data_IF_902162941306
#
_entry.id   IF_902162941306
#
_cell.length_a   1.000
_cell.length_b   1.000
_cell.length_c   1.000
_cell.angle_alpha   90.00
_cell.angle_beta   90.00
_cell.angle_gamma   90.00
#
_symmetry.space_group_name_H-M   'P 1'
#
loop_
_entity.id
_entity.type
_entity.pdbx_description
1 polymer ?
#
# COMPACT_ATOMS: atom_id res chain seq x y z
N UNK A 1 10.21 -7.50 -8.89
CA UNK A 1 9.35 -7.45 -7.73
C UNK A 1 8.62 -8.79 -7.89
N UNK A 2 9.22 -10.27 -7.72
CA UNK A 2 9.24 -11.58 -7.77
C UNK A 2 9.80 -12.14 -7.26
N UNK A 3 8.81 -12.41 -6.18
CA UNK A 3 9.43 -13.14 -5.23
C UNK A 3 7.90 -13.75 -4.38
N UNK A 4 7.43 -14.77 -4.58
CA UNK A 4 6.59 -15.30 -4.57
C UNK A 4 6.45 -15.58 -2.88
N UNK A 5 4.96 -15.30 -2.29
CA UNK A 5 4.24 -15.47 -0.93
C UNK A 5 4.88 -14.21 0.05
N UNK A 6 5.58 -13.20 -0.67
CA UNK A 6 5.57 -11.52 -0.38
C UNK A 6 4.17 -10.46 0.23
N UNK A 7 4.35 -10.46 1.14
CA UNK A 7 2.74 -9.47 1.30
C UNK A 7 3.01 -8.02 0.41
N UNK A 8 1.68 -7.81 -0.25
CA UNK A 8 1.64 -6.41 -0.73
C UNK A 8 0.35 -5.47 0.15
N UNK A 9 0.79 -4.10 0.33
CA UNK A 9 -0.62 -3.45 0.40
C UNK A 9 -0.35 -2.83 -0.87
N UNK A 10 -1.76 -2.04 -0.80
CA UNK A 10 -2.30 -1.38 -1.85
C UNK A 10 -3.14 -0.18 -1.84
N UNK A 11 -2.69 1.26 -1.47
CA UNK A 11 -3.22 2.38 -1.07
C UNK A 11 -4.55 2.95 -2.14
N UNK A 12 -5.38 2.93 -1.75
CA UNK A 12 -6.30 3.32 -2.77
C UNK A 12 -6.67 1.93 -3.87
N UNK A 13 -8.12 2.14 -4.52
CA UNK A 13 -8.63 1.24 -5.09
C UNK A 13 -9.54 2.52 -6.76
N UNK A 14 -8.72 3.16 -7.21
CA UNK A 14 -9.30 3.30 -8.71
C UNK A 14 -8.59 2.70 -9.67
N UNK A 15 -8.43 3.76 -10.78
CA UNK A 15 -7.61 2.86 -12.02
C UNK A 15 -6.46 2.34 -11.91
N UNK A 16 -4.98 3.01 -11.33
CA UNK A 16 -4.20 2.13 -10.80
C UNK A 16 -4.39 1.04 -9.71
N UNK A 17 -4.77 1.57 -8.79
CA UNK A 17 -4.83 0.30 -7.67
C UNK A 17 -5.58 -1.16 -8.16
N UNK A 18 -6.72 -0.88 -8.78
CA UNK A 18 -6.82 -2.26 -9.87
C UNK A 18 -6.14 -3.03 -10.81
N UNK A 19 -5.08 -2.20 -10.91
CA UNK A 19 -4.09 -2.92 -12.28
C UNK A 19 -3.28 -3.65 -10.94
N UNK A 20 -2.78 -2.70 -10.32
CA UNK A 20 -2.36 -3.02 -9.02
C UNK A 20 -2.21 -4.56 -8.33
N UNK A 21 -3.79 -4.77 -7.79
CA UNK A 21 -3.97 -6.09 -7.65
C UNK A 21 -4.00 -6.99 -8.12
N UNK A 22 -3.96 -6.70 -9.54
CA UNK A 22 -4.39 -7.74 -10.97
C UNK A 22 -2.68 -8.42 -10.51
N UNK A 23 -1.69 -7.45 -10.74
CA UNK A 23 -0.34 -7.61 -11.27
C UNK A 23 0.26 -8.51 -9.65
N UNK A 24 -0.19 -7.70 -8.21
CA UNK A 24 0.35 -8.47 -7.28
C UNK A 24 -0.47 -10.29 -7.01
N UNK A 25 -1.13 -10.32 -7.83
CA UNK A 25 -1.87 -11.86 -7.39
C UNK A 25 -1.08 -12.45 -8.21
N UNK A 26 -1.19 -11.67 -9.67
CA UNK A 26 -0.48 -12.38 -10.99
C UNK A 26 1.08 -13.15 -10.58
N UNK A 27 1.67 -12.01 -9.58
CA UNK A 27 2.96 -12.59 -9.50
C UNK A 27 3.00 -13.38 -7.92
N UNK A 28 1.89 -13.72 -7.41
CA UNK A 28 2.01 -14.67 -5.97
C UNK A 28 2.20 -13.92 -5.01
N UNK A 29 2.31 -12.56 -4.91
CA UNK A 29 2.00 -11.91 -3.84
C UNK A 29 0.61 -12.42 -2.77
N UNK A 30 0.98 -11.59 -1.12
CA UNK A 30 -0.47 -11.69 -0.55
C UNK A 30 -1.11 -10.24 -0.71
N UNK A 31 -2.13 -9.72 -1.43
CA UNK A 31 -2.52 -8.37 -1.72
C UNK A 31 -3.75 -8.25 -0.74
N UNK A 32 -2.93 -7.09 -0.03
CA UNK A 32 -4.04 -6.74 0.68
C UNK A 32 -4.68 -5.51 0.61
N UNK A 33 -5.72 -4.63 0.10
CA UNK A 33 -6.36 -3.20 -0.08
C UNK A 33 -6.49 -2.48 1.22
N UNK A 34 -6.00 -1.40 0.72
CA UNK A 34 -6.39 -0.44 1.96
C UNK A 34 -6.89 0.93 1.49
N UNK A 35 -8.29 1.37 2.37
CA UNK A 35 -9.15 2.73 1.39
C UNK A 35 -9.84 3.10 2.68
N UNK A 36 -10.38 4.19 2.27
CA UNK A 36 -11.13 4.79 3.30
C UNK A 36 -12.24 4.33 3.00
N UNK A 37 -13.32 3.80 2.14
CA UNK A 37 -13.95 3.73 1.52
C UNK A 37 -14.96 2.41 1.65
N UNK A 38 -15.60 2.04 2.71
CA UNK A 38 -16.05 0.63 2.57
C UNK A 38 -16.64 0.29 1.47
N UNK A 39 -17.34 1.04 0.84
CA UNK A 39 -18.18 0.55 -0.46
C UNK A 39 -17.00 -0.21 -1.36
N UNK A 40 -15.45 0.08 -1.06
CA UNK A 40 -14.75 -0.68 -1.88
C UNK A 40 -14.46 -2.52 -1.78
N UNK A 41 -14.95 -2.42 -0.74
CA UNK A 41 -14.77 -3.73 0.04
C UNK A 41 -15.25 -4.96 -0.89
N UNK A 42 -16.44 -4.69 -1.41
CA UNK A 42 -16.81 -5.60 -2.43
C UNK A 42 -16.01 -5.95 -3.48
N UNK A 43 -15.94 -4.87 -4.22
CA UNK A 43 -15.07 -5.01 -5.33
C UNK A 43 -13.67 -5.41 -5.28
N UNK A 44 -12.78 -5.20 -4.18
CA UNK A 44 -11.72 -5.46 -3.93
C UNK A 44 -11.31 -7.08 -3.54
N UNK A 45 -12.43 -8.03 -3.39
CA UNK A 45 -12.61 -8.71 -2.59
C UNK A 45 -12.90 -9.98 -3.57
N UNK A 46 -14.16 -9.65 -3.89
CA UNK A 46 -15.38 -10.37 -4.76
C UNK A 46 -14.64 -10.34 -6.55
N UNK A 47 -14.44 -8.84 -6.97
CA UNK A 47 -14.09 -8.97 -8.22
C UNK A 47 -12.45 -8.90 -8.67
N UNK A 48 -12.10 -8.13 -7.88
CA UNK A 48 -10.41 -8.14 -7.72
C UNK A 48 -9.82 -9.51 -7.20
N UNK A 49 -10.19 -10.38 -6.27
CA UNK A 49 -9.83 -11.45 -5.53
C UNK A 49 -8.42 -10.91 -4.80
N UNK A 50 -8.77 -9.45 -3.63
CA UNK A 50 -7.44 -9.17 -2.97
C UNK A 50 -7.97 -10.35 -1.97
N UNK A 51 -6.29 -10.79 -1.02
CA UNK A 51 -6.60 -11.49 0.30
C UNK A 51 -7.55 -10.82 1.62
N UNK A 52 -7.21 -9.59 1.22
CA UNK A 52 -7.72 -8.95 2.65
C UNK A 52 -7.79 -7.32 2.19
N UNK A 53 -8.64 -6.77 3.01
CA UNK A 53 -9.53 -5.55 2.53
C UNK A 53 -9.16 -4.75 4.02
N UNK A 54 -9.10 -3.55 3.81
CA UNK A 54 -8.41 -3.28 5.21
C UNK A 54 -9.26 -1.71 5.04
N UNK A 55 -9.88 -0.87 6.00
CA UNK A 55 -10.45 0.53 6.39
C UNK A 55 -9.21 1.12 6.67
N UNK A 56 -8.81 2.28 6.61
CA UNK A 56 -7.64 2.81 6.98
C UNK A 56 -7.81 3.66 7.88
N UNK A 57 -9.48 3.95 8.25
CA UNK A 57 -9.94 4.52 9.63
C UNK A 57 -10.70 3.63 10.65
N UNK A 58 -10.05 2.26 10.29
CA UNK A 58 -10.24 1.27 11.52
C UNK A 58 -8.93 0.72 12.03
N UNK A 59 -8.63 1.73 13.22
CA UNK A 59 -7.62 1.37 13.98
C UNK A 59 -7.09 0.09 14.07
N UNK A 60 -8.13 -0.60 14.69
CA UNK A 60 -7.50 -2.22 15.22
C UNK A 60 -7.68 -3.05 14.02
N UNK A 61 -7.98 -2.81 12.60
CA UNK A 61 -7.90 -3.56 11.19
C UNK A 61 -6.18 -2.97 11.18
N UNK A 62 -5.93 -1.79 11.24
CA UNK A 62 -4.82 -1.35 11.21
C UNK A 62 -3.40 -2.06 11.59
N UNK A 63 -3.89 -1.92 13.14
CA UNK A 63 -2.48 -2.59 14.10
C UNK A 63 -2.19 -4.19 14.17
N UNK A 64 -3.80 -5.02 13.30
CA UNK A 64 -3.61 -6.07 12.75
C UNK A 64 -2.84 -6.42 11.73
N UNK A 65 -2.11 -5.70 11.13
CA UNK A 65 -1.27 -5.52 9.70
C UNK A 65 0.11 -4.73 10.11
N UNK A 66 0.03 -4.10 11.28
CA UNK A 66 1.24 -3.47 11.73
C UNK A 66 2.80 -4.16 11.23
N UNK A 67 3.60 -3.83 10.77
CA UNK A 67 5.14 -4.27 10.53
C UNK A 67 4.65 -5.57 10.01
N UNK A 68 3.86 -5.94 8.70
CA UNK A 68 3.56 -7.63 8.71
C UNK A 68 3.30 -7.17 6.63
N UNK A 69 3.40 -5.81 6.20
CA UNK A 69 3.81 -5.85 4.68
C UNK A 69 5.12 -5.61 4.70
N UNK A 70 5.56 -6.38 2.83
CA UNK A 70 6.89 -6.19 2.33
C UNK A 70 7.07 -5.10 1.31
N UNK A 71 5.74 -4.48 1.15
CA UNK A 71 5.65 -3.89 -0.26
C UNK A 71 4.24 -2.97 0.13
N UNK A 72 4.19 -2.14 -0.24
CA UNK A 72 3.09 -0.96 -0.02
C UNK A 72 3.46 -0.16 -1.40
N UNK A 73 2.18 -0.34 -2.57
CA UNK A 73 2.07 0.59 -3.60
C UNK A 73 0.97 1.97 -3.14
N UNK A 74 1.27 2.76 -3.13
CA UNK A 74 0.09 3.92 -3.10
C UNK A 74 -0.04 4.68 -4.35
N UNK A 75 -1.37 4.55 -4.58
CA UNK A 75 -2.11 4.88 -5.25
C UNK A 75 -3.11 6.06 -5.51
N UNK A 76 -3.60 6.58 -4.03
CA UNK A 76 -4.19 7.21 -4.06
C UNK A 76 -4.23 8.65 -4.19
N UNK A 77 -4.97 9.66 -4.85
CA UNK A 77 -4.60 10.71 -5.61
C UNK A 77 -4.58 12.13 -4.43
N UNK A 78 -5.34 11.55 -3.20
CA UNK A 78 -5.37 12.49 -2.30
C UNK A 78 -4.68 12.90 -1.05
N UNK A 79 -4.21 13.36 -0.39
CA UNK A 79 -3.51 14.00 1.08
C UNK A 79 -3.88 12.53 2.11
N UNK A 80 -3.02 12.27 3.03
CA UNK A 80 -2.96 11.18 3.62
C UNK A 80 -2.10 10.86 4.09
N UNK A 81 -2.26 10.19 5.49
CA UNK A 81 -1.24 10.32 6.65
C UNK A 81 0.33 9.20 6.52
N UNK A 82 1.21 9.82 6.04
CA UNK A 82 2.15 8.58 5.41
C UNK A 82 3.03 7.52 6.47
N UNK A 83 2.96 8.42 7.49
CA UNK A 83 3.43 7.40 9.07
C UNK A 83 2.35 6.44 9.43
N UNK A 84 1.14 6.53 9.33
CA UNK A 84 0.67 5.57 9.16
C UNK A 84 0.52 4.46 8.65
N UNK A 85 0.77 4.33 7.20
CA UNK A 85 0.84 3.39 6.30
C UNK A 85 2.51 2.39 6.34
N UNK A 86 3.36 3.51 6.87
CA UNK A 86 4.92 3.31 7.23
C UNK A 86 4.97 2.58 8.18
N UNK A 87 3.98 2.42 8.96
CA UNK A 87 4.08 1.74 10.31
C UNK A 87 3.54 0.25 9.99
N UNK A 88 3.25 -0.23 8.94
CA UNK A 88 2.41 -1.36 8.30
C UNK A 88 3.81 -2.46 7.58
N UNK A 89 4.84 -1.54 7.47
CA UNK A 89 5.94 -2.08 6.69
C UNK A 89 7.00 -3.01 7.30
N UNK A 90 6.91 -4.11 6.79
CA UNK A 90 8.30 -4.67 7.37
C UNK A 90 9.57 -4.00 8.01
N UNK A 91 10.48 -4.27 8.40
CA UNK A 91 12.08 -3.57 8.14
C UNK A 91 12.82 -4.00 6.90
N UNK A 92 13.40 -3.31 6.41
CA UNK A 92 13.10 -3.30 5.12
C UNK A 92 12.11 -3.03 3.87
N UNK A 93 11.05 -2.74 4.33
CA UNK A 93 10.14 -2.66 3.62
C UNK A 93 9.94 -1.42 2.62
N UNK A 94 9.48 -1.65 1.73
CA UNK A 94 9.96 -0.77 0.11
C UNK A 94 8.17 -0.04 0.30
N UNK A 95 8.10 1.57 0.43
CA UNK A 95 6.53 2.24 0.06
C UNK A 95 6.92 2.76 -1.49
N UNK A 96 6.42 2.29 -2.61
CA UNK A 96 6.50 2.95 -4.18
C UNK A 96 5.36 4.04 -3.97
N UNK A 97 5.75 5.16 -4.28
CA UNK A 97 4.39 6.42 -4.06
C UNK A 97 4.44 6.75 -5.93
N UNK A 98 3.27 5.93 -6.96
CA UNK A 98 2.60 6.31 -7.55
C UNK A 98 1.59 7.49 -7.98
N UNK A 99 0.81 7.82 -6.92
CA UNK A 99 0.15 8.72 -6.45
C UNK A 99 0.67 10.15 -6.69
N UNK A 100 -0.12 11.52 -6.92
CA UNK A 100 0.32 12.65 -6.68
C UNK A 100 0.04 13.38 -5.64
N UNK A 101 -0.10 13.01 -4.00
CA UNK A 101 -0.39 14.29 -3.30
C UNK A 101 0.45 15.58 -3.36
N UNK A 102 -0.64 16.40 -2.93
CA UNK A 102 0.15 17.64 -2.99
C UNK A 102 1.07 17.90 -1.89
N UNK A 103 1.66 17.56 -0.89
CA UNK A 103 2.28 17.27 -0.17
C UNK A 103 2.52 16.18 0.99
N UNK A 104 3.50 15.60 1.25
CA UNK A 104 4.17 14.56 2.02
C UNK A 104 4.71 14.60 3.33
N UNK A 105 3.92 14.48 4.28
CA UNK A 105 4.18 14.73 6.14
C UNK A 105 4.83 13.23 6.00
N UNK A 106 5.68 13.12 6.63
CA UNK A 106 6.64 11.58 7.73
C UNK A 106 7.41 12.11 8.91
N UNK A 107 6.92 11.92 9.88
CA UNK A 107 8.35 11.48 11.05
C UNK A 107 9.71 10.75 10.24
N UNK A 108 10.47 11.73 10.47
CA UNK A 108 12.31 11.25 10.17
C UNK A 108 12.61 9.75 10.36
N UNK A 109 11.84 9.77 11.89
CA UNK A 109 12.04 8.40 12.73
C UNK A 109 11.87 7.00 12.09
N UNK A 110 10.10 7.36 11.62
CA UNK A 110 9.75 6.07 11.39
C UNK A 110 10.68 5.57 9.87
N UNK A 111 11.10 6.23 8.89
CA UNK A 111 12.13 5.89 7.92
C UNK A 111 13.43 5.23 8.68
N UNK A 112 14.18 5.64 9.43
CA UNK A 112 15.53 5.47 10.22
C UNK A 112 15.41 4.15 10.80
N UNK A 113 14.28 4.16 11.73
CA UNK A 113 14.17 2.92 12.75
C UNK A 113 14.12 1.69 12.06
N UNK A 114 12.97 1.75 10.82
CA UNK A 114 12.96 0.32 10.37
C UNK A 114 13.17 0.41 8.87
N UNK A 115 14.64 1.13 8.49
CA UNK A 115 15.30 0.90 7.10
C UNK A 115 14.53 0.95 6.13
N UNK A 116 13.16 1.73 6.15
CA UNK A 116 12.09 1.82 5.25
C UNK A 116 12.61 2.48 3.86
N UNK A 117 12.50 2.42 2.93
CA UNK A 117 12.64 3.25 1.51
C UNK A 117 11.49 3.36 0.92
N UNK A 118 11.73 4.90 0.85
CA UNK A 118 10.81 5.16 0.17
C UNK A 118 10.91 5.44 -1.27
N UNK A 119 10.67 5.40 -2.37
CA UNK A 119 11.15 5.83 -3.96
C UNK A 119 9.67 6.43 -4.97
N UNK A 120 10.34 7.59 -4.95
CA UNK A 120 9.35 8.37 -6.24
C UNK A 120 9.31 7.77 -7.70
N UNK A 121 8.58 7.75 -8.63
CA UNK A 121 8.56 7.21 -9.89
C UNK A 121 8.48 8.28 -10.32
N UNK A 122 9.90 9.11 -10.50
CA UNK A 122 9.60 9.82 -11.48
C UNK A 122 9.71 9.48 -13.00
N UNK A 123 8.63 9.85 -13.75
CA UNK A 123 8.82 9.86 -15.22
C UNK A 123 9.79 10.20 -15.88
N UNK A 124 10.76 9.61 -16.11
CA UNK A 124 11.67 10.03 -17.11
C UNK A 124 11.51 9.16 -18.33
N UNK A 125 10.95 9.96 -19.46
CA UNK A 125 10.80 9.34 -21.05
C UNK A 125 10.03 8.56 -21.00
N UNK A 126 8.88 8.75 -21.56
CA UNK A 126 8.34 8.27 -22.94
C UNK A 126 9.19 8.70 -23.92
#
# INVERSE_FOLDING_TARGET
>A
MNQLGKSLGIIGLGGLGHMTVKFGKAFGLEVTVISTSKSKQEEAIDLLLAHRFLLSTDEKQMESVAKSLDFIIDTASGDHPFDLYLSLLKVDGDMVLVGFPSEIKLQPINLISGTMRTSLLKYSHF
#
